data_IF_999415717284
#
_entry.id   IF_999415717284
#
_cell.length_a   1.000
_cell.length_b   1.000
_cell.length_c   1.000
_cell.angle_alpha   90.00
_cell.angle_beta   90.00
_cell.angle_gamma   90.00
#
_symmetry.space_group_name_H-M   'P 1'
#
loop_
_entity.id
_entity.type
_entity.pdbx_description
1 polymer ?
#
# COMPACT_ATOMS: atom_id res chain seq x y z
N UNK A 1 -9.29 50.52 -37.39
CA UNK A 1 -10.31 49.70 -36.00
C UNK A 1 -9.78 48.75 -35.66
N UNK A 2 -8.16 48.41 -35.27
CA UNK A 2 -7.89 47.90 -35.29
C UNK A 2 -7.14 47.40 -33.95
N UNK A 3 -6.71 48.06 -33.32
CA UNK A 3 -6.05 48.22 -31.96
C UNK A 3 -6.82 47.97 -31.13
N UNK A 4 -8.60 48.02 -30.89
CA UNK A 4 -9.58 47.39 -30.08
C UNK A 4 -9.61 45.96 -30.02
N UNK A 5 -9.24 45.33 -31.47
CA UNK A 5 -9.81 43.95 -32.14
C UNK A 5 -8.46 42.94 -31.65
N UNK A 6 -7.68 43.65 -31.73
CA UNK A 6 -6.52 43.00 -31.04
C UNK A 6 -6.11 42.63 -29.86
N UNK A 7 -6.75 44.03 -28.69
CA UNK A 7 -6.45 43.63 -27.30
C UNK A 7 -7.58 42.76 -26.68
N UNK A 8 -8.89 42.69 -27.78
CA UNK A 8 -10.24 41.95 -27.48
C UNK A 8 -9.36 40.42 -27.80
N UNK A 9 -8.84 40.18 -28.72
CA UNK A 9 -8.08 38.93 -29.46
C UNK A 9 -7.18 38.06 -27.60
N UNK A 10 -6.44 39.33 -27.53
CA UNK A 10 -5.24 38.79 -26.93
C UNK A 10 -5.81 38.69 -24.79
N UNK A 11 -6.65 39.21 -24.67
CA UNK A 11 -7.46 39.18 -23.19
C UNK A 11 -8.39 37.80 -23.74
N UNK A 12 -9.06 37.37 -25.34
CA UNK A 12 -9.91 36.16 -24.76
C UNK A 12 -8.44 35.26 -24.76
N UNK A 13 -7.60 35.43 -25.65
CA UNK A 13 -6.49 34.09 -25.51
C UNK A 13 -5.80 33.78 -24.29
N UNK A 14 -5.28 35.34 -23.07
CA UNK A 14 -4.98 34.78 -21.61
C UNK A 14 -6.22 34.46 -21.06
N UNK A 15 -7.89 34.45 -21.53
CA UNK A 15 -8.55 33.94 -20.37
C UNK A 15 -8.64 32.71 -20.69
N UNK A 16 -8.35 31.75 -22.08
CA UNK A 16 -8.00 30.39 -22.36
C UNK A 16 -7.33 29.92 -21.69
N UNK A 17 -6.07 30.68 -21.72
CA UNK A 17 -4.56 29.88 -20.76
C UNK A 17 -4.94 29.55 -19.51
N UNK A 18 -5.56 30.64 -18.70
CA UNK A 18 -5.09 30.67 -17.46
C UNK A 18 -6.59 29.79 -17.18
N UNK A 19 -7.47 29.49 -17.97
CA UNK A 19 -8.78 28.10 -17.39
C UNK A 19 -7.69 26.75 -17.59
N UNK A 20 -6.56 26.80 -18.50
CA UNK A 20 -5.74 25.76 -18.86
C UNK A 20 -5.41 25.38 -17.41
N UNK A 21 -4.35 26.22 -17.08
CA UNK A 21 -3.29 26.57 -15.62
C UNK A 21 -4.49 25.68 -14.54
N UNK A 22 -5.35 26.26 -14.42
CA UNK A 22 -6.64 25.90 -13.36
C UNK A 22 -7.03 24.45 -13.14
N UNK A 23 -6.89 23.64 -14.30
CA UNK A 23 -7.72 22.36 -14.30
C UNK A 23 -6.39 21.22 -14.14
N UNK A 24 -5.15 21.37 -13.38
CA UNK A 24 -4.22 20.36 -13.32
C UNK A 24 -3.51 20.03 -12.21
N UNK A 25 -4.29 20.27 -10.63
CA UNK A 25 -3.97 20.11 -9.62
C UNK A 25 -4.67 19.22 -8.96
N UNK A 26 -5.59 18.33 -9.03
CA UNK A 26 -5.95 17.21 -9.15
C UNK A 26 -4.89 15.92 -9.51
N UNK A 27 -3.79 15.76 -9.06
CA UNK A 27 -3.21 14.55 -9.30
C UNK A 27 -3.84 13.60 -8.86
N UNK A 28 -4.05 12.44 -10.63
CA UNK A 28 -4.93 11.20 -10.41
C UNK A 28 -4.08 10.58 -9.25
N UNK A 29 -5.12 9.83 -9.02
CA UNK A 29 -4.75 8.88 -8.01
C UNK A 29 -4.91 7.93 -8.37
N UNK A 30 -3.62 7.08 -8.04
CA UNK A 30 -2.99 5.33 -8.21
C UNK A 30 -2.58 4.42 -7.48
N UNK A 31 -3.80 4.60 -6.92
CA UNK A 31 -3.76 3.31 -6.03
C UNK A 31 -3.96 1.87 -6.07
N UNK A 32 -3.07 1.01 -6.53
CA UNK A 32 -2.74 -0.59 -6.92
C UNK A 32 -2.76 -1.72 -5.88
N UNK A 33 -2.73 -2.70 -5.91
CA UNK A 33 -2.71 -3.73 -5.47
C UNK A 33 -1.49 -4.35 -6.31
N UNK A 34 -0.33 -4.76 -6.01
CA UNK A 34 0.74 -5.08 -6.89
C UNK A 34 1.63 -6.05 -6.02
N UNK A 35 2.50 -6.94 -7.15
CA UNK A 35 2.69 -8.20 -6.41
C UNK A 35 4.23 -8.07 -5.84
N UNK A 36 4.87 -8.58 -4.76
CA UNK A 36 5.98 -8.63 -4.40
C UNK A 36 6.74 -9.67 -3.94
N UNK A 37 7.46 -9.79 -3.40
CA UNK A 37 8.19 -11.44 -2.71
C UNK A 37 8.57 -10.88 -0.77
N UNK A 38 8.68 -11.91 -0.42
CA UNK A 38 9.10 -11.53 0.80
C UNK A 38 9.85 -13.07 1.66
N UNK A 39 10.52 -12.83 2.35
CA UNK A 39 11.22 -14.01 3.16
C UNK A 39 10.21 -14.50 4.90
N UNK A 40 9.82 -15.15 4.81
CA UNK A 40 9.05 -15.65 5.80
C UNK A 40 9.75 -16.53 6.19
N UNK A 41 10.13 -17.00 7.95
CA UNK A 41 10.75 -17.62 9.09
C UNK A 41 9.63 -17.78 10.13
N UNK A 42 9.54 -19.56 9.91
CA UNK A 42 8.36 -19.81 10.93
C UNK A 42 9.28 -20.91 12.13
N UNK A 43 8.77 -20.97 13.19
CA UNK A 43 9.39 -21.77 14.15
C UNK A 43 8.22 -22.63 14.32
N UNK A 44 8.41 -23.90 14.64
CA UNK A 44 7.45 -24.84 15.60
C UNK A 44 8.07 -25.10 16.88
N UNK A 45 7.26 -24.67 17.59
CA UNK A 45 7.38 -25.89 19.41
C UNK A 45 6.72 -27.17 19.86
N UNK A 46 7.28 -27.35 20.30
CA UNK A 46 6.77 -29.05 21.03
C UNK A 46 5.70 -28.13 22.71
N UNK A 47 5.22 -28.94 22.91
CA UNK A 47 4.42 -28.90 23.85
C UNK A 47 4.92 -28.50 25.34
N UNK A 48 6.22 -28.90 25.01
CA UNK A 48 7.26 -28.17 26.48
C UNK A 48 7.64 -27.03 26.20
N UNK A 49 7.40 -26.15 24.98
CA UNK A 49 8.31 -24.95 24.09
C UNK A 49 9.56 -24.91 23.64
N UNK A 50 9.93 -25.95 23.34
CA UNK A 50 11.49 -26.38 23.09
C UNK A 50 11.11 -26.37 21.04
N UNK A 51 12.07 -25.73 21.16
CA UNK A 51 11.99 -25.53 19.34
C UNK A 51 12.46 -26.40 18.77
N UNK A 52 11.26 -26.98 17.84
CA UNK A 52 11.06 -28.14 16.97
C UNK A 52 12.07 -28.18 15.85
N UNK A 53 11.14 -27.45 14.85
CA UNK A 53 11.93 -26.97 13.76
C UNK A 53 12.06 -25.31 13.43
N UNK A 54 12.59 -25.47 12.32
CA UNK A 54 12.52 -24.07 11.90
C UNK A 54 12.30 -23.55 10.28
N UNK A 55 11.58 -23.50 10.11
CA UNK A 55 11.22 -23.45 8.19
C UNK A 55 11.24 -21.96 7.77
N UNK A 56 11.99 -22.24 6.34
CA UNK A 56 12.37 -20.86 5.83
C UNK A 56 11.37 -21.10 4.44
N UNK A 57 10.64 -19.87 3.69
CA UNK A 57 10.25 -19.62 2.28
C UNK A 57 10.28 -18.31 1.71
N UNK A 58 10.80 -18.46 0.63
CA UNK A 58 10.48 -17.15 -0.42
C UNK A 58 9.19 -16.95 -0.89
N UNK A 59 8.04 -16.21 -1.03
CA UNK A 59 6.93 -16.03 -0.72
C UNK A 59 6.22 -15.04 -2.01
N UNK A 60 6.05 -14.87 -3.06
CA UNK A 60 5.40 -14.01 -3.40
C UNK A 60 3.93 -13.72 -2.96
N UNK A 61 3.59 -12.12 -2.56
CA UNK A 61 2.86 -11.50 -1.78
C UNK A 61 2.27 -10.31 -2.55
N UNK A 62 1.10 -10.46 -2.84
CA UNK A 62 0.33 -8.79 -2.94
C UNK A 62 0.85 -7.82 -1.47
N UNK A 63 0.94 -6.39 -2.06
CA UNK A 63 0.83 -5.18 -1.37
C UNK A 63 0.41 -3.80 -1.96
N UNK A 64 -0.28 -3.09 -1.45
CA UNK A 64 -0.41 -1.66 -1.56
C UNK A 64 0.39 -0.51 -1.91
N UNK A 65 0.46 0.05 -3.25
CA UNK A 65 1.06 0.98 -3.97
C UNK A 65 0.73 1.99 -4.62
N UNK A 66 1.13 3.35 -4.05
CA UNK A 66 0.51 4.46 -4.80
C UNK A 66 0.09 5.70 -4.39
N UNK A 67 -0.34 6.61 -5.33
CA UNK A 67 -0.08 8.08 -4.63
C UNK A 67 -1.72 8.32 -4.54
N UNK A 68 -2.21 9.20 -3.11
CA UNK A 68 -3.14 8.94 -3.20
C UNK A 68 -3.76 10.94 -2.43
N UNK A 69 -4.68 11.28 -3.04
CA UNK A 69 -4.79 13.25 -2.91
C UNK A 69 -5.02 13.35 -1.35
N UNK A 70 -4.31 14.24 -0.75
CA UNK A 70 -4.23 15.02 0.41
C UNK A 70 -4.10 16.25 0.27
N UNK A 71 -4.35 17.05 1.18
CA UNK A 71 -4.53 18.57 1.45
C UNK A 71 -4.50 19.16 2.39
N UNK A 72 -3.55 20.37 2.83
CA UNK A 72 -3.28 20.91 4.31
C UNK A 72 -3.97 22.37 4.00
N UNK A 73 -5.36 22.62 4.89
CA UNK A 73 -5.33 23.98 4.57
C UNK A 73 -5.20 24.92 5.84
N UNK A 74 -4.91 25.93 6.03
CA UNK A 74 -4.51 27.14 7.01
C UNK A 74 -5.96 27.48 7.58
N UNK A 75 -5.84 26.81 9.02
CA UNK A 75 -6.82 27.35 10.01
C UNK A 75 -7.15 28.04 10.87
N UNK A 76 -8.21 28.77 11.44
CA UNK A 76 -8.10 29.40 12.95
C UNK A 76 -9.01 28.66 13.76
N UNK A 77 -9.50 27.88 13.41
CA UNK A 77 -10.32 26.88 14.22
C UNK A 77 -9.58 25.22 15.30
N UNK A 78 -8.62 25.33 14.29
CA UNK A 78 -7.63 23.88 14.32
C UNK A 78 -6.50 24.43 15.21
N UNK A 79 -6.39 23.62 16.61
CA UNK A 79 -5.19 23.70 17.70
C UNK A 79 -4.32 24.15 16.66
N UNK A 80 -3.52 23.26 16.16
CA UNK A 80 -2.70 22.90 14.92
C UNK A 80 -2.44 24.02 14.30
N UNK A 81 -3.59 25.05 13.87
CA UNK A 81 -2.86 26.52 12.72
C UNK A 81 -3.31 25.63 11.32
N UNK A 82 -3.52 24.27 10.94
CA UNK A 82 -3.87 23.75 9.56
C UNK A 82 -5.17 22.46 9.92
N UNK A 83 -5.99 22.57 9.01
CA UNK A 83 -7.04 21.67 8.27
C UNK A 83 -6.08 20.77 8.01
N UNK A 84 -6.44 18.92 8.04
CA UNK A 84 -5.98 18.22 7.06
C UNK A 84 -6.61 17.23 7.04
N UNK A 85 -6.36 17.31 5.23
CA UNK A 85 -7.17 16.32 5.22
C UNK A 85 -6.05 15.00 4.25
N UNK A 86 -5.91 14.21 4.93
CA UNK A 86 -4.95 12.67 4.41
C UNK A 86 -5.78 11.74 4.28
N UNK A 87 -5.15 10.85 3.03
CA UNK A 87 -5.61 9.75 2.44
C UNK A 87 -4.27 8.60 1.99
N UNK A 88 -4.32 7.55 2.87
CA UNK A 88 -3.49 6.70 2.38
C UNK A 88 -3.48 5.38 1.38
N UNK A 89 -3.23 5.09 0.90
CA UNK A 89 -3.64 3.73 -0.08
C UNK A 89 -2.81 2.54 0.77
N UNK A 90 -4.25 1.94 1.27
CA UNK A 90 -4.31 0.90 2.43
C UNK A 90 -5.62 -0.16 1.34
N UNK A 91 -5.19 -1.78 2.21
CA UNK A 91 -5.98 -2.80 1.78
C UNK A 91 -7.24 -2.40 1.90
N UNK A 92 -8.03 -2.76 1.20
CA UNK A 92 -9.59 -2.80 1.23
C UNK A 92 -10.26 -4.03 1.45
N UNK A 93 -9.90 -4.86 0.69
CA UNK A 93 -9.77 -6.39 1.57
C UNK A 93 -8.46 -7.12 1.89
N UNK A 94 -9.01 -8.02 2.29
CA UNK A 94 -7.66 -9.12 2.58
C UNK A 94 -8.20 -10.79 2.22
N UNK A 95 -7.25 -11.68 1.37
CA UNK A 95 -7.84 -12.63 1.37
C UNK A 95 -6.27 -13.72 2.04
N UNK A 96 -7.32 -14.67 2.98
CA UNK A 96 -6.59 -15.56 3.58
C UNK A 96 -6.41 -17.06 2.40
N UNK A 97 -5.08 -17.64 2.98
CA UNK A 97 -4.13 -18.69 1.86
C UNK A 97 -3.50 -19.20 2.77
N UNK A 98 -3.62 -20.77 2.29
CA UNK A 98 -2.39 -21.40 2.58
C UNK A 98 -0.72 -21.65 1.90
N UNK A 99 0.13 -21.41 2.61
CA UNK A 99 1.71 -21.42 1.90
C UNK A 99 2.56 -22.26 3.01
N UNK A 100 3.22 -23.00 1.78
CA UNK A 100 4.12 -23.90 2.04
C UNK A 100 5.56 -23.92 2.02
N UNK A 101 6.25 -23.58 3.39
CA UNK A 101 7.32 -23.68 3.76
C UNK A 101 8.55 -24.75 3.76
N UNK A 102 9.30 -24.74 2.66
CA UNK A 102 9.95 -26.16 2.11
C UNK A 102 11.34 -26.19 2.62
N UNK A 103 12.00 -25.13 3.24
CA UNK A 103 13.47 -25.27 3.73
C UNK A 103 13.45 -25.46 5.16
N UNK A 104 13.32 -26.56 5.48
CA UNK A 104 12.99 -26.72 7.52
C UNK A 104 13.98 -27.39 7.88
N UNK A 105 15.11 -26.94 9.04
CA UNK A 105 15.77 -27.04 10.03
C UNK A 105 15.54 -28.09 11.58
N UNK A 106 16.19 -28.61 11.86
CA UNK A 106 16.33 -28.71 13.08
C UNK A 106 17.22 -27.25 13.88
N UNK A 107 17.16 -28.00 15.47
CA UNK A 107 17.61 -26.68 16.61
C UNK A 107 19.16 -27.00 16.20
N UNK A 108 19.59 -27.82 15.72
CA UNK A 108 21.27 -28.03 15.30
C UNK A 108 21.46 -27.73 13.64
N UNK A 109 20.59 -26.82 13.03
CA UNK A 109 20.56 -26.39 11.59
C UNK A 109 20.81 -27.59 10.79
N UNK A 110 20.53 -28.69 11.29
CA UNK A 110 20.60 -30.02 10.03
C UNK A 110 19.14 -29.44 9.18
N UNK A 111 19.04 -29.67 7.74
CA UNK A 111 18.00 -30.14 7.02
C UNK A 111 17.06 -31.05 7.13
N UNK A 112 16.08 -31.13 7.54
CA UNK A 112 15.02 -32.08 7.74
C UNK A 112 14.76 -32.86 6.63
N UNK A 113 14.62 -34.10 6.26
CA UNK A 113 14.33 -34.46 4.98
C UNK A 113 13.05 -35.65 4.69
N UNK A 114 12.96 -35.90 6.32
CA UNK A 114 11.75 -36.79 6.66
C UNK A 114 9.97 -35.92 6.27
N UNK A 115 9.45 -36.67 5.37
CA UNK A 115 8.02 -36.21 4.71
C UNK A 115 7.32 -35.42 5.83
N UNK A 116 7.02 -35.83 6.62
CA UNK A 116 6.51 -34.76 8.19
C UNK A 116 6.89 -33.39 8.49
N UNK A 117 8.21 -33.47 8.57
CA UNK A 117 9.17 -32.58 8.51
C UNK A 117 9.54 -31.28 7.62
N UNK A 118 9.79 -31.84 6.49
CA UNK A 118 10.89 -31.30 5.77
C UNK A 118 9.97 -30.03 4.78
N UNK A 119 8.67 -29.82 5.57
CA UNK A 119 7.79 -28.63 5.09
C UNK A 119 6.99 -28.68 5.84
N UNK A 120 6.28 -27.26 6.09
CA UNK A 120 5.25 -26.37 7.08
C UNK A 120 3.84 -25.68 6.44
N UNK A 121 2.66 -25.46 5.88
CA UNK A 121 2.09 -25.11 5.86
C UNK A 121 1.78 -24.09 6.82
N UNK A 122 1.29 -23.10 6.10
CA UNK A 122 1.60 -21.42 7.02
C UNK A 122 -0.28 -21.23 6.74
N UNK A 123 -1.02 -20.32 7.00
CA UNK A 123 -1.84 -19.42 6.68
C UNK A 123 -1.55 -17.84 6.74
N UNK A 124 -1.34 -17.39 5.87
CA UNK A 124 -0.92 -16.30 4.89
C UNK A 124 -2.43 -14.98 4.59
N UNK A 125 -2.15 -14.36 5.28
CA UNK A 125 -3.47 -12.67 4.63
C UNK A 125 -2.69 -12.00 3.80
N UNK A 126 -2.76 -11.75 2.73
CA UNK A 126 -2.12 -11.01 2.26
C UNK A 126 -3.63 -9.87 0.98
N UNK A 127 -3.26 -8.56 1.01
CA UNK A 127 -4.06 -7.40 0.21
C UNK A 127 -4.94 -8.38 -1.35
N UNK A 128 -5.67 -8.34 -1.47
CA UNK A 128 -6.40 -8.50 -2.15
C UNK A 128 -7.06 -7.20 -3.35
N UNK A 129 -7.33 -6.56 -2.78
CA UNK A 129 -7.66 -5.39 -3.52
C UNK A 129 -7.09 -3.78 -2.35
N UNK A 130 -6.51 -2.68 -2.83
CA UNK A 130 -5.94 -1.58 -2.35
C UNK A 130 -7.26 -0.39 -2.64
N UNK A 131 -7.24 0.75 -1.81
CA UNK A 131 -7.80 1.82 -2.09
C UNK A 131 -7.11 3.16 -1.52
N UNK A 132 -7.86 4.35 -1.60
CA UNK A 132 -7.19 5.36 -0.61
C UNK A 132 -8.03 5.65 -0.08
N UNK A 133 -8.16 5.45 1.28
CA UNK A 133 -8.82 5.69 2.87
C UNK A 133 -8.25 7.04 3.54
N UNK A 134 -8.78 7.57 4.47
CA UNK A 134 -8.84 9.08 5.26
C UNK A 134 -7.85 8.07 6.37
N UNK A 135 -6.46 8.94 6.88
CA UNK A 135 -5.82 8.84 7.53
C UNK A 135 -6.45 8.77 8.98
N UNK A 136 -6.34 7.85 10.16
CA UNK A 136 -6.70 7.69 10.77
C UNK A 136 -8.01 7.07 11.46
N UNK A 137 -9.21 6.86 10.21
CA UNK A 137 -9.46 6.02 10.46
C UNK A 137 -9.64 4.60 10.25
N UNK A 138 -10.15 3.96 11.21
CA UNK A 138 -9.61 2.04 11.72
C UNK A 138 -11.11 1.26 11.85
N UNK A 139 -12.49 2.07 11.19
CA UNK A 139 -13.77 1.72 11.62
C UNK A 139 -14.20 0.51 10.33
N UNK A 140 -12.94 -0.25 10.14
CA UNK A 140 -13.05 -1.37 9.28
C UNK A 140 -12.76 -2.42 9.68
#
# INVERSE_FOLDING_TARGET
>A
MDAVAIFSKLFLTIITISRIHTMNDFGEETCETLPSEINIIKEEYDELGRLQRTCHGEIAVNKCEGSCNSQVQPSVITPTGFLKTCYCCRESFLRERVVTLSHCYDPDGMRLNAEELKAMDIKLREPSDCKCFKCGDFSR
#
